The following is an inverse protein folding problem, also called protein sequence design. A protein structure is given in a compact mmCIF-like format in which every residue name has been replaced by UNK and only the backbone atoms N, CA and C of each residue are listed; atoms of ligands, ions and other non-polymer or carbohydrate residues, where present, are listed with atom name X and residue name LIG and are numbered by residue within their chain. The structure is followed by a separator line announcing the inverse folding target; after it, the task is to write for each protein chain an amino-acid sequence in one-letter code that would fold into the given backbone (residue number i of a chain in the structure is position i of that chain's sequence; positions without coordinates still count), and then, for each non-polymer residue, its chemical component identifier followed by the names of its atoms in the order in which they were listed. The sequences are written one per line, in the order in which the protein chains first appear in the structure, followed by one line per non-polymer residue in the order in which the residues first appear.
data_IF_702455943377
#
_entry.id   IF_702455943377
#
_cell.length_a   1.000
_cell.length_b   1.000
_cell.length_c   1.000
_cell.angle_alpha   90.00
_cell.angle_beta   90.00
_cell.angle_gamma   90.00
#
_symmetry.space_group_name_H-M   'P 1'
#
loop_
_entity.id
_entity.type
_entity.pdbx_description
1 polymer ?
#
# COMPACT_ATOMS: atom_id res chain seq x y z
N UNK A 1 5.70 -7.53 2.17
CA UNK A 1 4.85 -6.45 2.67
C UNK A 1 3.61 -6.92 3.79
N UNK A 2 3.00 -6.68 4.48
CA UNK A 2 1.93 -7.68 5.00
C UNK A 2 0.56 -6.84 5.08
N UNK A 3 -0.66 -7.75 5.62
CA UNK A 3 -2.08 -7.21 5.02
C UNK A 3 -2.36 -7.13 6.77
N UNK A 4 -3.00 -6.42 7.48
CA UNK A 4 -3.86 -6.35 8.48
C UNK A 4 -5.21 -6.17 8.12
N UNK A 5 -6.21 -6.83 8.86
CA UNK A 5 -7.63 -6.89 8.94
C UNK A 5 -8.36 -6.15 9.85
N UNK A 6 -9.31 -5.81 10.08
CA UNK A 6 -10.14 -5.25 11.32
C UNK A 6 -11.78 -5.54 11.06
N UNK A 7 -12.64 -6.39 11.48
CA UNK A 7 -12.22 -6.52 12.72
C UNK A 7 -11.80 -7.63 13.24
N UNK A 8 -11.74 -8.43 11.93
CA UNK A 8 -10.85 -9.90 12.21
C UNK A 8 -11.16 -10.67 10.43
N UNK A 9 -10.09 -11.52 10.33
CA UNK A 9 -10.11 -12.37 8.98
C UNK A 9 -11.55 -12.87 9.10
N UNK A 10 -12.48 -14.04 9.87
CA UNK A 10 -13.32 -14.76 9.57
C UNK A 10 -14.41 -13.89 9.99
N UNK A 11 -14.39 -12.32 9.76
CA UNK A 11 -15.79 -11.60 9.76
C UNK A 11 -16.42 -11.33 8.64
N UNK A 12 -18.02 -11.73 8.67
CA UNK A 12 -18.38 -12.04 7.41
C UNK A 12 -19.01 -10.78 6.63
N UNK A 13 -18.33 -9.85 7.00
CA UNK A 13 -18.90 -8.50 6.19
C UNK A 13 -18.33 -7.34 6.75
N UNK A 14 -17.52 -6.15 6.49
CA UNK A 14 -17.46 -4.71 6.75
C UNK A 14 -15.67 -4.84 6.45
N UNK A 15 -14.59 -5.69 6.06
CA UNK A 15 -13.78 -5.47 6.68
C UNK A 15 -13.21 -4.73 6.37
N UNK A 16 -11.99 -3.91 7.08
CA UNK A 16 -11.33 -2.85 6.89
C UNK A 16 -9.63 -3.46 6.73
N UNK A 17 -9.10 -3.38 5.49
CA UNK A 17 -7.50 -4.05 4.87
C UNK A 17 -6.91 -2.33 4.96
N UNK A 18 -5.74 -2.79 5.76
CA UNK A 18 -4.55 -1.81 6.15
C UNK A 18 -3.32 -2.71 5.20
N UNK A 19 -2.56 -2.34 4.16
CA UNK A 19 -1.43 -2.90 4.00
C UNK A 19 0.11 -2.26 4.68
N UNK A 20 0.57 -2.90 5.25
CA UNK A 20 1.87 -2.57 5.87
C UNK A 20 3.05 -2.89 4.79
N UNK A 21 3.45 -1.70 4.75
CA UNK A 21 4.78 -1.45 3.70
C UNK A 21 5.80 -1.35 4.60
N UNK A 22 6.53 -2.32 5.13
CA UNK A 22 7.55 -2.50 6.27
C UNK A 22 8.78 -2.00 5.53
N UNK A 23 9.24 -1.04 5.85
CA UNK A 23 11.16 -0.59 5.39
C UNK A 23 11.87 -1.00 6.13
N UNK A 24 13.22 -1.60 6.03
CA UNK A 24 14.27 -1.63 7.23
C UNK A 24 14.62 -0.45 7.25
N UNK A 25 15.17 -0.08 8.75
CA UNK A 25 15.75 1.14 8.92
C UNK A 25 16.98 1.49 7.71
N UNK A 26 17.31 0.50 7.93
CA UNK A 26 19.07 0.43 6.64
C UNK A 26 18.67 0.69 5.96
N UNK A 27 18.20 0.71 4.75
CA UNK A 27 17.35 1.10 3.70
C UNK A 27 16.83 2.58 3.91
N UNK A 28 16.44 3.20 5.00
CA UNK A 28 16.41 4.56 4.82
C UNK A 28 17.55 5.58 4.69
N UNK A 29 17.00 6.66 4.31
CA UNK A 29 18.16 7.72 4.15
C UNK A 29 18.72 8.50 5.27
N UNK A 30 19.79 8.86 5.51
CA UNK A 30 20.54 9.23 6.80
C UNK A 30 19.55 10.82 6.53
N UNK A 31 19.30 11.23 7.68
CA UNK A 31 19.17 13.01 7.82
C UNK A 31 19.81 13.71 6.96
N UNK A 32 21.00 13.13 7.15
CA UNK A 32 21.85 14.24 5.75
C UNK A 32 21.69 13.99 4.41
N UNK A 33 20.83 13.64 4.01
CA UNK A 33 20.78 12.89 2.66
C UNK A 33 19.97 14.00 2.56
N UNK A 34 18.51 14.27 2.73
CA UNK A 34 17.40 15.17 2.51
C UNK A 34 17.83 16.80 2.23
N UNK A 35 17.82 17.06 0.91
CA UNK A 35 17.63 18.25 0.48
C UNK A 35 15.81 18.67 0.72
N UNK A 36 15.72 19.71 1.46
CA UNK A 36 14.16 19.74 1.50
C UNK A 36 13.90 21.05 0.93
N UNK A 37 14.60 21.37 -0.67
CA UNK A 37 14.14 22.57 -0.93
C UNK A 37 13.73 22.82 -2.32
N UNK A 38 13.63 21.07 -2.52
CA UNK A 38 12.73 20.76 -3.80
C UNK A 38 11.30 20.17 -4.35
N UNK A 39 10.67 21.89 -4.16
CA UNK A 39 8.97 22.24 -4.71
C UNK A 39 8.93 21.82 -6.05
N UNK A 40 8.76 21.13 -6.80
CA UNK A 40 8.62 20.92 -8.02
C UNK A 40 7.10 20.07 -8.40
N UNK A 41 5.88 20.73 -8.51
CA UNK A 41 4.46 19.92 -8.93
C UNK A 41 4.91 19.45 -10.21
N UNK A 42 5.49 18.49 -11.01
CA UNK A 42 5.90 18.13 -12.05
C UNK A 42 4.71 17.40 -12.85
N UNK A 43 4.85 17.23 -14.06
CA UNK A 43 3.52 17.18 -14.75
C UNK A 43 2.71 15.11 -14.88
N UNK A 44 1.64 15.74 -14.34
CA UNK A 44 1.01 14.25 -14.45
C UNK A 44 0.99 13.31 -15.79
N UNK A 45 2.50 12.83 -15.99
CA UNK A 45 2.22 11.95 -16.94
C UNK A 45 0.66 10.81 -16.65
N UNK A 46 1.05 10.49 -18.03
CA UNK A 46 0.02 9.53 -18.51
C UNK A 46 0.08 8.02 -17.76
N UNK A 47 -0.48 7.91 -16.49
CA UNK A 47 -0.34 6.48 -16.08
C UNK A 47 -0.56 5.28 -16.71
N UNK A 48 0.37 3.99 -16.37
CA UNK A 48 -0.50 2.66 -16.97
C UNK A 48 -1.45 2.54 -16.17
N UNK A 49 -2.85 2.26 -15.95
CA UNK A 49 -4.10 1.74 -15.52
C UNK A 49 -3.59 0.70 -14.85
N UNK A 50 -4.23 0.39 -13.28
CA UNK A 50 -3.86 -1.40 -12.93
C UNK A 50 -2.80 -0.91 -11.19
N UNK A 51 -3.10 -1.85 -10.62
CA UNK A 51 -1.88 -2.15 -9.43
C UNK A 51 -0.72 -1.77 -10.05
N UNK A 52 0.07 -2.78 -11.39
CA UNK A 52 1.11 -2.43 -11.80
C UNK A 52 1.65 -1.22 -12.29
N UNK A 53 1.01 -0.65 -12.85
CA UNK A 53 0.96 1.14 -13.40
C UNK A 53 0.82 1.86 -11.79
N UNK A 54 0.42 1.81 -10.82
CA UNK A 54 0.68 2.50 -9.86
C UNK A 54 1.32 2.13 -9.19
N UNK A 55 2.15 0.97 -8.95
CA UNK A 55 3.80 0.49 -8.76
C UNK A 55 4.81 1.14 -9.14
N UNK A 56 4.84 1.12 -10.89
CA UNK A 56 5.75 1.74 -11.20
C UNK A 56 5.87 2.96 -11.37
N UNK A 57 4.10 3.98 -10.86
CA UNK A 57 4.77 5.02 -10.63
C UNK A 57 4.89 5.68 -9.00
N UNK A 58 4.81 4.94 -8.24
CA UNK A 58 5.96 4.80 -7.16
C UNK A 58 7.35 4.49 -7.16
N UNK A 59 7.62 3.46 -7.98
CA UNK A 59 9.43 3.36 -8.14
C UNK A 59 10.04 3.99 -8.68
N UNK A 60 9.32 4.94 -9.92
CA UNK A 60 9.84 6.24 -10.41
C UNK A 60 9.71 7.73 -9.70
N UNK A 61 8.82 7.69 -8.42
CA UNK A 61 9.01 9.00 -7.57
C UNK A 61 9.86 9.55 -6.67
N UNK A 62 10.14 10.63 -7.55
CA UNK A 62 11.39 10.73 -6.45
C UNK A 62 11.31 10.78 -5.17
N UNK A 63 12.48 10.95 -4.49
CA UNK A 63 12.55 10.19 -2.88
C UNK A 63 12.38 11.92 -2.46
N UNK A 64 11.24 12.31 -1.48
CA UNK A 64 10.87 13.16 -1.41
C UNK A 64 9.68 13.68 -1.98
N UNK A 65 9.07 13.89 -2.94
CA UNK A 65 8.27 14.26 -4.11
C UNK A 65 6.78 14.02 -3.02
N UNK A 66 5.97 15.55 -3.29
CA UNK A 66 5.07 15.62 -2.27
C UNK A 66 4.01 14.95 -2.70
N UNK A 67 4.06 14.19 -4.42
CA UNK A 67 3.60 13.35 -4.94
C UNK A 67 3.36 11.78 -4.02
N UNK A 68 4.42 11.57 -3.07
CA UNK A 68 4.34 10.55 -2.23
C UNK A 68 2.96 10.13 -1.95
N UNK A 69 2.49 10.78 -1.45
CA UNK A 69 1.31 10.35 -0.56
C UNK A 69 0.11 9.86 -1.41
N UNK A 70 0.22 10.66 -2.71
CA UNK A 70 -0.83 10.53 -3.27
C UNK A 70 -0.99 9.34 -4.02
N UNK A 71 0.23 9.01 -4.67
CA UNK A 71 1.07 7.75 -5.39
C UNK A 71 0.31 6.50 -4.28
N UNK A 72 0.56 6.55 -3.12
CA UNK A 72 0.27 5.00 -2.06
C UNK A 72 -1.24 5.16 -1.93
N UNK A 73 -1.95 6.30 -2.20
CA UNK A 73 -3.19 6.09 -1.69
C UNK A 73 -3.96 5.95 -3.05
N UNK A 74 -3.40 5.78 -4.57
CA UNK A 74 -3.68 5.25 -5.71
C UNK A 74 -3.42 3.96 -5.80
N UNK A 75 -2.30 3.55 -5.18
CA UNK A 75 -2.26 2.12 -4.65
C UNK A 75 -2.96 1.11 -4.28
N UNK A 76 -3.46 1.80 -3.04
CA UNK A 76 -4.24 1.53 -2.37
C UNK A 76 -5.48 1.12 -2.85
N UNK A 77 -6.12 1.97 -3.62
CA UNK A 77 -7.70 2.40 -4.52
C UNK A 77 -7.91 1.00 -5.42
N UNK A 78 -5.88 1.24 -6.39
CA UNK A 78 -6.32 0.15 -7.00
C UNK A 78 -5.99 -1.51 -6.51
N UNK A 79 -5.91 -1.59 -5.05
CA UNK A 79 -5.30 -3.28 -4.49
C UNK A 79 -6.92 -3.43 -3.85
N UNK A 80 -7.83 -2.46 -3.47
CA UNK A 80 -9.17 -2.57 -3.61
C UNK A 80 -10.17 -2.99 -4.78
N UNK A 81 -9.63 -2.06 -6.21
CA UNK A 81 -10.51 -2.86 -7.14
C UNK A 81 -9.91 -4.44 -7.36
N UNK A 82 -9.27 -4.48 -7.27
CA UNK A 82 -8.34 -5.87 -7.56
C UNK A 82 -9.34 -7.02 -6.45
N UNK A 83 -8.89 -6.73 -5.49
CA UNK A 83 -9.87 -7.59 -4.37
C UNK A 83 -11.19 -7.86 -5.14
N UNK A 84 -11.85 -6.89 -5.27
CA UNK A 84 -13.19 -6.25 -5.51
C UNK A 84 -13.52 -7.45 -6.62
N UNK A 85 -12.27 -7.29 -7.55
CA UNK A 85 -13.11 -8.60 -8.86
C UNK A 85 -12.92 -9.82 -8.63
N UNK A 86 -11.61 -10.40 -7.88
CA UNK A 86 -11.40 -11.56 -7.28
C UNK A 86 -12.49 -12.11 -6.58
N UNK A 87 -13.12 -11.54 -6.17
CA UNK A 87 -14.43 -11.60 -4.75
C UNK A 87 -15.75 -11.24 -5.27
N UNK A 88 -15.71 -12.08 -6.79
CA UNK A 88 -16.92 -12.09 -7.74
C UNK A 88 -18.22 -12.63 -7.60
N UNK A 89 -18.51 -13.41 -6.15
CA UNK A 89 -19.71 -13.51 -5.38
C UNK A 89 -19.71 -13.08 -3.97
N UNK A 90 -19.02 -11.92 -3.21
CA UNK A 90 -18.85 -11.40 -2.16
C UNK A 90 -20.18 -10.59 -1.90
N UNK A 91 -20.85 -10.45 -1.16
CA UNK A 91 -21.40 -9.57 -0.50
C UNK A 91 -21.05 -8.18 -0.25
N UNK A 92 -22.00 -6.90 -1.09
CA UNK A 92 -21.81 -5.78 -1.52
C UNK A 92 -21.16 -5.60 0.28
N UNK A 93 -20.11 -4.54 0.59
CA UNK A 93 -19.21 -4.17 1.41
C UNK A 93 -18.84 -5.37 2.39
N UNK A 94 -18.07 -6.35 2.01
CA UNK A 94 -16.83 -7.27 2.21
C UNK A 94 -16.41 -6.71 2.59
N UNK A 95 -15.15 -5.59 1.71
CA UNK A 95 -14.29 -5.11 1.91
C UNK A 95 -14.44 -3.51 1.84
N UNK A 96 -14.75 -3.16 2.76
CA UNK A 96 -15.16 -0.94 2.27
C UNK A 96 -13.60 0.06 2.05
N UNK A 97 -12.46 -0.95 2.61
CA UNK A 97 -11.73 -0.16 1.87
C UNK A 97 -10.30 -0.56 2.44
N UNK A 98 -9.14 -0.16 1.73
CA UNK A 98 -7.80 -0.72 1.51
C UNK A 98 -7.30 0.40 1.89
N UNK A 99 -6.29 0.84 3.25
CA UNK A 99 -4.81 2.03 3.56
C UNK A 99 -4.25 1.28 3.58
N UNK A 100 -3.06 2.20 3.11
CA UNK A 100 -1.41 1.76 3.06
C UNK A 100 -0.71 2.79 4.20
N UNK A 101 -0.07 2.17 4.96
CA UNK A 101 0.67 2.71 5.82
C UNK A 101 2.24 1.98 5.89
N UNK A 102 2.89 2.72 5.59
CA UNK A 102 4.46 2.35 5.55
C UNK A 102 5.18 2.88 6.69
N UNK A 103 5.83 1.51 7.46
CA UNK A 103 5.75 1.92 9.28
C UNK A 103 7.88 1.32 8.93
N UNK A 104 8.37 1.39 9.86
CA UNK A 104 9.84 0.96 10.23
C UNK A 104 9.75 0.18 10.33
N UNK A 105 10.77 -1.25 10.23
CA UNK A 105 10.17 -2.40 10.96
C UNK A 105 10.45 -2.65 12.25
N UNK A 106 10.72 -1.76 13.13
CA UNK A 106 11.45 -1.37 13.96
C UNK A 106 10.36 -0.65 15.21
N UNK A 107 8.89 -0.12 14.30
CA UNK A 107 7.87 0.74 14.78
C UNK A 107 6.87 -0.70 15.04
N UNK A 108 6.91 -1.26 14.11
CA UNK A 108 5.76 -2.55 14.44
C UNK A 108 5.47 -3.62 15.70
N UNK A 109 5.10 -3.71 16.63
CA UNK A 109 4.98 -3.90 17.77
C UNK A 109 4.24 -5.95 17.32
N UNK A 110 4.71 -6.49 18.24
CA UNK A 110 4.77 -7.75 18.05
C UNK A 110 3.09 -8.64 17.89
N UNK A 111 2.40 -7.66 18.58
CA UNK A 111 0.77 -7.98 18.89
C UNK A 111 0.26 -7.66 17.23
N UNK A 112 0.55 -6.28 16.81
CA UNK A 112 0.37 -5.97 15.39
C UNK A 112 0.78 -6.99 14.62
N UNK A 113 1.96 -7.44 14.77
CA UNK A 113 2.62 -8.09 13.63
C UNK A 113 1.72 -9.95 13.43
N UNK A 114 1.56 -10.06 14.38
CA UNK A 114 0.33 -11.71 14.48
C UNK A 114 -0.37 -11.33 14.15
N UNK A 115 -1.13 -10.05 14.30
CA UNK A 115 -3.08 -9.79 13.81
C UNK A 115 -2.31 -9.73 11.79
N UNK A 116 -1.29 -9.72 11.20
CA UNK A 116 -0.97 -9.83 10.06
C UNK A 116 -0.90 -10.66 9.46
N UNK A 117 -0.83 -11.16 8.08
CA UNK A 117 -0.70 -12.03 7.01
C UNK A 117 0.25 -11.39 5.96
N UNK A 118 1.41 -12.26 5.49
CA UNK A 118 2.50 -11.87 4.65
C UNK A 118 1.94 -11.49 3.03
N UNK A 119 1.41 -11.07 2.89
CA UNK A 119 0.96 -10.69 1.02
C UNK A 119 2.14 -11.17 0.39
N UNK A 120 1.93 -12.41 -0.49
CA UNK A 120 2.67 -12.93 -1.63
C UNK A 120 1.64 -12.22 -3.15
N UNK A 121 3.09 -11.46 -3.73
CA UNK A 121 2.61 -10.58 -4.61
C UNK A 121 2.59 -11.63 -6.18
N UNK A 122 3.31 -13.06 -5.76
CA UNK A 122 3.38 -13.50 -6.70
C UNK A 122 2.48 -14.64 -7.10
N UNK A 123 1.01 -14.46 -6.23
CA UNK A 123 -0.25 -14.79 -6.19
C UNK A 123 -1.22 -13.81 -7.13
N UNK A 124 -0.97 -12.43 -7.12
CA UNK A 124 -1.38 -11.32 -7.14
C UNK A 124 -1.44 -10.74 -8.46
N UNK A 125 0.05 -11.46 -9.08
CA UNK A 125 0.52 -10.86 -10.20
C UNK A 125 0.22 -11.86 -11.44
N UNK A 126 -0.60 -12.56 -11.92
CA UNK A 126 -0.65 -13.96 -12.12
C UNK A 126 -2.36 -13.69 -12.99
N UNK A 127 -2.57 -12.57 -12.90
CA UNK A 127 -4.01 -12.67 -13.87
C UNK A 127 -4.07 -10.93 -14.08
#
# INVERSE_FOLDING_TARGET
MRLECEPDWDAPAGLSLTLLVLVSPKFLPSLGDIDFDAVDAGPKQMRKQGLNGAAEALLKCEVHSPQTTSLWEEFGDELLALFREGLGNAPPGYIEGVQVEVLRTDEINFERYRNTVDLDFDYLSNT
#
